data_IF_591449679753
#
_entry.id   IF_591449679753
#
_cell.length_a   1.000
_cell.length_b   1.000
_cell.length_c   1.000
_cell.angle_alpha   90.00
_cell.angle_beta   90.00
_cell.angle_gamma   90.00
#
_symmetry.space_group_name_H-M   'P 1'
#
loop_
_entity.id
_entity.type
_entity.pdbx_description
1 polymer ?
#
# COMPACT_ATOMS: atom_id res chain seq x y z
N UNK A 1 21.71 6.68 -30.40
CA UNK A 1 21.81 5.02 -30.96
C UNK A 1 21.08 4.59 -29.65
N UNK A 2 20.04 3.89 -30.60
CA UNK A 2 19.09 2.69 -29.66
C UNK A 2 19.86 1.85 -29.38
N UNK A 3 20.52 1.61 -28.26
CA UNK A 3 21.27 0.14 -27.20
C UNK A 3 19.84 -0.41 -27.44
N UNK A 4 19.80 -1.43 -28.32
CA UNK A 4 18.62 -2.94 -28.23
C UNK A 4 20.11 -3.52 -27.38
N UNK A 5 19.48 -3.96 -25.85
CA UNK A 5 20.14 -4.62 -25.16
C UNK A 5 20.37 -6.12 -25.93
N UNK A 6 21.15 -6.55 -25.67
CA UNK A 6 21.54 -7.80 -26.94
C UNK A 6 20.72 -9.27 -26.42
N UNK A 7 20.05 -9.84 -26.91
CA UNK A 7 19.42 -11.35 -26.70
C UNK A 7 20.54 -12.18 -25.44
N UNK A 8 21.34 -11.84 -25.28
CA UNK A 8 22.81 -12.58 -24.64
C UNK A 8 22.99 -11.92 -23.27
N UNK A 9 22.31 -10.76 -22.95
CA UNK A 9 22.42 -9.85 -21.80
C UNK A 9 22.08 -10.59 -20.40
N UNK A 10 21.68 -11.69 -20.14
CA UNK A 10 21.24 -12.51 -19.07
C UNK A 10 22.48 -13.29 -18.79
N UNK A 11 23.68 -13.45 -19.85
CA UNK A 11 24.48 -14.46 -19.86
C UNK A 11 25.54 -13.38 -19.01
N UNK A 12 25.51 -12.38 -19.55
CA UNK A 12 27.18 -11.28 -19.30
C UNK A 12 26.53 -11.03 -17.57
N UNK A 13 25.06 -11.18 -17.45
CA UNK A 13 24.86 -10.15 -15.56
C UNK A 13 25.74 -10.86 -14.84
N UNK A 14 26.21 -9.97 -14.01
CA UNK A 14 26.86 -10.15 -12.92
C UNK A 14 25.82 -10.13 -11.46
N UNK A 15 25.96 -10.97 -10.48
CA UNK A 15 25.24 -10.54 -8.82
C UNK A 15 26.18 -9.72 -8.26
N UNK A 16 26.84 -9.15 -7.72
CA UNK A 16 27.46 -8.51 -5.90
C UNK A 16 26.26 -8.03 -5.19
N UNK A 17 26.57 -8.28 -3.89
CA UNK A 17 25.66 -6.97 -2.62
C UNK A 17 25.95 -5.68 -3.30
N UNK A 18 25.05 -4.73 -2.74
CA UNK A 18 25.47 -3.21 -2.77
C UNK A 18 26.37 -2.91 -1.90
N UNK A 19 26.81 -1.73 -1.40
CA UNK A 19 28.24 -1.50 -0.92
C UNK A 19 27.71 -0.09 -0.77
N UNK A 20 28.30 1.10 -0.45
CA UNK A 20 27.54 2.57 0.27
C UNK A 20 28.32 3.05 -0.49
N UNK A 21 29.06 3.15 -1.35
CA UNK A 21 28.93 3.99 -2.70
C UNK A 21 28.48 3.60 -4.04
N UNK A 22 27.48 2.75 -4.03
CA UNK A 22 26.08 2.24 -4.45
C UNK A 22 24.66 3.26 -4.36
N UNK A 23 24.95 4.15 -3.18
CA UNK A 23 23.80 5.01 -2.62
C UNK A 23 22.96 5.78 -3.88
N UNK A 24 24.10 6.91 -4.42
CA UNK A 24 23.53 7.65 -5.16
C UNK A 24 23.14 7.22 -6.97
N UNK A 25 23.88 5.62 -7.05
CA UNK A 25 23.27 5.05 -8.40
C UNK A 25 21.80 3.99 -7.66
N UNK A 26 21.32 4.20 -7.19
CA UNK A 26 20.38 3.21 -6.22
C UNK A 26 19.46 4.34 -6.28
N UNK A 27 19.68 5.35 -5.31
CA UNK A 27 18.58 6.37 -5.69
C UNK A 27 18.38 6.55 -6.82
N UNK A 28 19.09 7.12 -7.91
CA UNK A 28 18.37 7.54 -9.47
C UNK A 28 17.41 5.92 -9.59
N UNK A 29 18.01 4.47 -9.46
CA UNK A 29 17.16 3.56 -10.26
C UNK A 29 15.70 3.55 -9.50
N UNK A 30 15.91 3.51 -7.99
CA UNK A 30 14.68 3.47 -7.41
C UNK A 30 13.85 4.92 -7.82
N UNK A 31 13.79 6.13 -8.10
CA UNK A 31 13.58 7.03 -8.38
C UNK A 31 13.48 6.66 -10.34
N UNK A 32 12.83 6.21 -10.49
CA UNK A 32 12.95 5.59 -11.73
C UNK A 32 11.64 4.47 -11.76
N UNK A 33 11.80 3.44 -10.64
CA UNK A 33 11.64 2.22 -10.78
C UNK A 33 10.07 2.71 -10.35
N UNK A 34 10.11 3.27 -8.59
CA UNK A 34 8.83 3.37 -7.78
C UNK A 34 8.70 5.01 -7.65
N UNK A 35 7.09 4.96 -7.71
CA UNK A 35 6.85 6.32 -7.59
C UNK A 35 6.59 6.90 -6.68
N UNK A 36 7.38 6.21 -5.42
CA UNK A 36 7.40 6.41 -3.82
C UNK A 36 8.56 6.87 -3.13
N UNK A 37 8.57 7.87 -2.62
CA UNK A 37 10.49 8.64 -1.77
C UNK A 37 10.50 7.87 -1.17
N UNK A 38 11.80 7.10 -0.71
CA UNK A 38 12.90 6.45 0.36
C UNK A 38 13.69 7.78 0.96
N UNK A 39 13.39 7.75 2.46
CA UNK A 39 14.31 8.98 2.99
C UNK A 39 15.77 8.64 2.80
N UNK A 40 17.08 9.55 2.62
CA UNK A 40 18.10 9.16 3.25
C UNK A 40 19.11 7.46 3.49
N UNK A 41 17.94 7.93 4.72
CA UNK A 41 18.56 7.18 6.08
C UNK A 41 18.26 5.40 5.42
N UNK A 42 17.12 5.18 4.33
CA UNK A 42 17.01 3.69 4.29
C UNK A 42 17.69 3.60 2.76
N UNK A 43 18.36 4.61 2.46
CA UNK A 43 19.49 4.21 1.22
C UNK A 43 20.81 3.87 1.73
N UNK A 44 20.95 4.33 3.07
CA UNK A 44 21.84 4.14 3.88
C UNK A 44 22.07 2.82 4.35
N UNK A 45 21.18 2.63 4.97
CA UNK A 45 20.82 1.10 6.02
C UNK A 45 21.08 0.22 4.49
N UNK A 46 20.18 -0.01 3.11
CA UNK A 46 20.38 -1.29 2.82
C UNK A 46 21.61 -1.35 2.26
N UNK A 47 22.32 -0.39 1.80
CA UNK A 47 23.64 -0.02 1.03
C UNK A 47 24.65 -0.67 2.05
N UNK A 48 24.60 -0.38 3.40
CA UNK A 48 25.91 -0.85 4.65
C UNK A 48 25.32 -2.04 5.59
N UNK A 49 23.87 -2.14 5.88
CA UNK A 49 23.97 -3.22 7.02
C UNK A 49 23.27 -4.37 6.57
N UNK A 50 24.30 -5.11 7.22
CA UNK A 50 24.42 -6.82 6.77
C UNK A 50 22.82 -7.38 7.18
N UNK A 51 22.23 -6.97 7.97
CA UNK A 51 20.83 -7.40 8.23
C UNK A 51 20.01 -7.46 6.84
N UNK A 52 20.09 -6.48 5.66
CA UNK A 52 19.62 -7.27 4.67
C UNK A 52 20.49 -8.02 3.53
N UNK A 53 19.88 -9.00 3.36
CA UNK A 53 20.14 -9.08 1.67
C UNK A 53 20.12 -8.39 0.49
N UNK A 54 20.71 -7.41 -0.15
CA UNK A 54 21.14 -6.24 -0.73
C UNK A 54 21.67 -6.77 -2.06
N UNK A 55 20.97 -7.41 -2.79
CA UNK A 55 21.65 -7.77 -4.17
C UNK A 55 21.67 -7.23 -5.20
N UNK A 56 22.67 -6.62 -6.40
CA UNK A 56 22.45 -5.92 -7.37
C UNK A 56 22.64 -6.51 -8.61
N UNK A 57 22.39 -6.99 -9.69
CA UNK A 57 22.27 -7.17 -10.75
C UNK A 57 23.04 -6.33 -11.88
N UNK A 58 24.22 -6.75 -12.33
CA UNK A 58 25.15 -5.86 -13.25
C UNK A 58 25.62 -6.02 -14.56
N UNK A 59 25.59 -5.51 -15.17
CA UNK A 59 26.01 -5.48 -16.47
C UNK A 59 26.67 -3.90 -17.28
N UNK A 60 27.88 -4.43 -17.80
CA UNK A 60 28.95 -3.54 -18.31
C UNK A 60 29.05 -2.81 -16.97
N UNK A 61 29.62 -3.15 -15.76
CA UNK A 61 29.61 -2.21 -14.95
C UNK A 61 28.85 -1.90 -14.06
N UNK A 62 27.32 -1.44 -14.63
CA UNK A 62 26.81 -0.73 -14.27
C UNK A 62 25.72 -1.32 -13.50
N UNK A 63 24.96 -1.14 -12.49
CA UNK A 63 23.54 -1.78 -12.14
C UNK A 63 22.24 -1.62 -12.88
N UNK A 64 21.94 -2.54 -12.96
CA UNK A 64 20.74 -3.16 -14.16
C UNK A 64 19.31 -3.61 -13.42
N UNK A 65 19.49 -4.06 -12.09
CA UNK A 65 18.38 -4.43 -11.66
C UNK A 65 19.00 -4.75 -10.20
N UNK A 66 17.90 -4.47 -9.10
CA UNK A 66 18.44 -5.24 -7.36
C UNK A 66 16.90 -5.99 -6.92
N UNK A 67 17.42 -6.39 -6.14
CA UNK A 67 16.64 -7.13 -5.28
C UNK A 67 17.52 -6.55 -3.35
N UNK A 68 15.98 -6.00 -2.48
CA UNK A 68 16.70 -5.83 -1.17
C UNK A 68 15.30 -6.30 -0.60
N UNK A 69 15.72 -7.46 0.97
CA UNK A 69 14.81 -8.37 1.83
C UNK A 69 15.60 -8.11 3.03
N UNK A 70 14.98 -8.56 3.68
CA UNK A 70 15.35 -8.48 5.09
C UNK A 70 14.85 -10.27 5.63
N UNK A 71 15.28 -10.78 6.55
CA UNK A 71 15.02 -11.87 7.23
C UNK A 71 14.60 -11.57 8.51
N UNK A 72 12.92 -11.77 9.05
CA UNK A 72 13.27 -10.84 10.47
C UNK A 72 12.39 -11.93 10.95
N UNK A 73 12.07 -12.40 12.59
CA UNK A 73 11.31 -13.28 13.06
C UNK A 73 9.88 -12.67 12.98
N UNK A 74 8.89 -13.61 12.88
CA UNK A 74 7.34 -13.50 12.81
C UNK A 74 6.60 -11.98 13.54
N UNK A 75 7.51 -11.78 14.74
CA UNK A 75 6.90 -11.12 15.68
C UNK A 75 7.24 -9.82 15.22
N UNK A 76 8.10 -9.88 14.12
CA UNK A 76 8.29 -8.16 13.25
C UNK A 76 7.92 -8.25 12.38
N UNK A 77 6.59 -9.34 12.15
CA UNK A 77 5.81 -8.76 10.55
C UNK A 77 4.86 -7.36 11.39
N UNK A 78 4.65 -6.80 10.25
CA UNK A 78 3.67 -5.56 10.59
C UNK A 78 1.80 -6.25 11.19
N UNK A 79 1.40 -5.29 11.59
CA UNK A 79 -0.05 -5.86 12.08
C UNK A 79 -1.28 -6.32 11.13
N UNK A 80 -0.76 -5.55 10.23
CA UNK A 80 -1.58 -5.76 8.40
C UNK A 80 -1.31 -6.70 8.04
N UNK A 81 0.36 -7.21 8.70
CA UNK A 81 0.29 -8.65 7.67
C UNK A 81 0.35 -9.80 9.15
N UNK A 82 -0.21 -9.93 10.32
CA UNK A 82 -0.08 -10.54 10.98
C UNK A 82 -0.45 -11.94 11.44
N UNK A 83 -1.60 -12.37 9.92
CA UNK A 83 -1.72 -13.55 9.81
C UNK A 83 -1.61 -14.32 8.32
N UNK A 84 -0.18 -13.76 7.86
CA UNK A 84 0.84 -14.28 6.86
C UNK A 84 1.23 -15.96 7.05
N UNK A 85 1.74 -16.03 8.46
CA UNK A 85 1.25 -17.25 9.47
C UNK A 85 0.91 -17.64 10.51
N UNK A 86 -0.13 -18.93 10.73
CA UNK A 86 -0.79 -19.64 10.55
C UNK A 86 -0.02 -19.14 12.76
N UNK A 87 -0.85 -18.94 13.54
CA UNK A 87 -0.48 -18.60 15.06
C UNK A 87 -0.35 -20.21 15.73
N UNK A 88 -0.29 -21.51 15.12
CA UNK A 88 0.37 -22.22 15.35
C UNK A 88 1.86 -22.43 15.31
N UNK A 89 2.34 -21.65 14.47
CA UNK A 89 4.22 -21.67 14.05
C UNK A 89 5.31 -21.29 15.34
N UNK A 90 5.79 -22.22 15.91
CA UNK A 90 6.79 -21.60 16.66
C UNK A 90 7.19 -20.47 16.83
N UNK A 91 7.72 -19.21 17.89
CA UNK A 91 7.93 -17.22 17.87
C UNK A 91 8.86 -17.37 16.78
N UNK A 92 9.92 -18.05 16.89
CA UNK A 92 11.29 -18.18 16.77
C UNK A 92 11.00 -18.33 15.26
N UNK A 93 9.72 -19.13 14.61
CA UNK A 93 9.92 -19.00 12.93
C UNK A 93 9.98 -17.47 12.38
N UNK A 94 10.58 -17.51 10.98
CA UNK A 94 11.19 -16.25 10.41
C UNK A 94 10.50 -15.99 9.27
N UNK A 95 10.39 -14.87 8.72
CA UNK A 95 9.67 -14.82 7.32
C UNK A 95 10.79 -13.68 6.83
N UNK A 96 10.86 -13.72 5.36
CA UNK A 96 11.31 -12.59 4.48
C UNK A 96 11.10 -11.93 3.90
N UNK A 97 10.62 -10.16 3.84
CA UNK A 97 10.17 -9.04 3.32
C UNK A 97 10.99 -8.52 2.11
N UNK A 98 9.96 -8.85 0.99
CA UNK A 98 11.48 -7.89 0.38
C UNK A 98 10.73 -6.52 0.07
N UNK A 99 11.41 -5.70 0.62
CA UNK A 99 11.65 -3.88 0.33
C UNK A 99 11.47 -3.69 -0.79
N UNK A 100 12.18 -4.00 -1.60
CA UNK A 100 11.95 -3.44 -2.69
C UNK A 100 12.94 -4.67 -4.06
N UNK A 101 12.48 -4.69 -5.15
CA UNK A 101 12.61 -5.33 -6.69
C UNK A 101 12.48 -4.74 -7.72
N UNK A 102 13.31 -4.49 -8.43
CA UNK A 102 13.38 -3.25 -9.73
C UNK A 102 14.24 -3.72 -10.54
N UNK A 103 13.84 -3.89 -12.05
CA UNK A 103 15.06 -3.84 -13.21
C UNK A 103 14.99 -2.79 -14.19
N UNK A 104 15.74 -2.38 -14.61
CA UNK A 104 15.88 -0.96 -15.55
C UNK A 104 15.16 -1.53 -16.70
N UNK A 105 14.31 -0.87 -17.43
CA UNK A 105 13.17 -0.75 -17.94
C UNK A 105 13.35 -1.75 -19.98
N UNK A 106 14.68 -1.49 -20.36
CA UNK A 106 15.54 -2.03 -22.14
C UNK A 106 15.80 -3.32 -21.09
N UNK A 107 16.05 -3.32 -20.00
CA UNK A 107 16.85 -5.21 -19.15
C UNK A 107 15.26 -5.60 -18.63
N UNK A 108 14.34 -5.55 -18.73
CA UNK A 108 13.02 -6.54 -18.38
C UNK A 108 12.83 -7.30 -18.71
N UNK A 109 12.36 -7.97 -18.69
CA UNK A 109 12.15 -9.38 -19.75
C UNK A 109 12.58 -10.32 -19.95
N UNK A 110 14.04 -10.03 -19.47
CA UNK A 110 15.40 -10.62 -20.11
C UNK A 110 15.84 -11.67 -18.85
N UNK A 111 14.56 -12.14 -17.69
CA UNK A 111 14.96 -13.05 -16.94
C UNK A 111 15.83 -12.45 -15.63
N UNK A 112 16.01 -10.90 -15.61
CA UNK A 112 16.81 -10.88 -14.68
C UNK A 112 16.09 -10.28 -13.57
N UNK A 113 14.97 -10.14 -13.08
CA UNK A 113 13.73 -10.24 -12.34
C UNK A 113 13.68 -11.68 -11.72
N UNK A 114 13.60 -12.43 -12.00
CA UNK A 114 13.43 -14.05 -11.83
C UNK A 114 14.98 -14.63 -10.97
N UNK A 115 16.45 -14.30 -11.75
CA UNK A 115 17.49 -14.59 -10.87
C UNK A 115 17.80 -13.64 -10.12
N UNK A 116 16.97 -12.48 -9.70
CA UNK A 116 17.08 -11.89 -8.57
C UNK A 116 16.45 -12.40 -7.31
N UNK A 117 14.99 -12.85 -7.54
CA UNK A 117 14.29 -13.33 -6.91
C UNK A 117 14.94 -15.02 -6.56
N UNK A 118 15.36 -15.72 -7.34
CA UNK A 118 15.70 -16.86 -7.48
C UNK A 118 16.94 -17.01 -6.46
N UNK A 119 17.86 -15.96 -6.60
CA UNK A 119 18.91 -15.87 -5.75
C UNK A 119 18.69 -15.70 -4.06
N UNK A 120 17.75 -14.89 -3.70
CA UNK A 120 16.65 -14.65 -2.74
C UNK A 120 15.94 -15.97 -2.19
N UNK A 121 15.73 -17.16 -2.71
CA UNK A 121 15.41 -17.85 -2.44
C UNK A 121 16.49 -18.66 -2.38
N UNK A 122 17.48 -19.23 -2.71
CA UNK A 122 18.49 -20.02 -2.59
C UNK A 122 19.66 -19.27 -1.33
N UNK A 123 19.27 -17.82 -1.19
CA UNK A 123 20.17 -17.39 -0.03
C UNK A 123 19.52 -17.73 1.18
N UNK A 124 17.97 -17.61 1.47
CA UNK A 124 17.16 -18.11 2.17
C UNK A 124 17.49 -19.48 2.66
N UNK A 125 16.96 -20.85 1.40
CA UNK A 125 17.47 -21.89 1.81
C UNK A 125 19.25 -22.01 2.80
N UNK A 126 20.03 -21.27 1.82
CA UNK A 126 21.69 -21.52 2.74
C UNK A 126 21.41 -20.63 4.21
N UNK A 127 20.50 -19.63 4.70
CA UNK A 127 20.68 -19.28 6.10
C UNK A 127 19.83 -19.47 7.14
N UNK A 128 18.48 -19.66 6.52
CA UNK A 128 17.59 -19.79 7.44
C UNK A 128 16.73 -20.83 7.11
N UNK A 129 17.02 -21.71 6.50
CA UNK A 129 16.66 -23.05 5.71
C UNK A 129 15.25 -23.31 7.14
N UNK A 130 15.70 -23.77 8.31
CA UNK A 130 14.78 -24.84 8.94
C UNK A 130 13.65 -23.54 9.81
N UNK A 131 13.93 -22.26 9.77
CA UNK A 131 13.29 -20.79 10.16
C UNK A 131 12.25 -20.40 9.53
N UNK A 132 12.80 -20.05 8.34
CA UNK A 132 11.92 -19.16 7.24
C UNK A 132 10.90 -19.78 6.50
N UNK A 133 9.95 -19.24 6.88
CA UNK A 133 8.45 -20.19 6.18
C UNK A 133 7.76 -19.73 5.11
N UNK A 134 7.83 -18.13 5.19
CA UNK A 134 7.54 -17.25 4.17
C UNK A 134 8.31 -15.98 3.65
N UNK A 135 7.87 -15.72 2.14
CA UNK A 135 8.28 -14.73 1.55
C UNK A 135 7.53 -13.95 1.13
N UNK A 136 7.14 -12.73 1.54
CA UNK A 136 6.01 -11.57 1.36
C UNK A 136 6.70 -10.01 0.96
N UNK A 137 5.56 -9.54 0.63
CA UNK A 137 6.08 -8.39 -0.27
C UNK A 137 4.43 -7.30 -0.19
N UNK A 138 5.15 -6.11 -0.33
CA UNK A 138 3.77 -5.00 -0.90
C UNK A 138 3.88 -4.34 -2.53
N UNK A 139 2.44 -4.34 -3.45
CA UNK A 139 2.84 -4.24 -4.35
C UNK A 139 1.56 -3.31 -4.75
N UNK A 140 1.37 -2.42 -5.23
CA UNK A 140 0.34 -1.19 -5.80
C UNK A 140 -0.72 -2.12 -6.55
N UNK A 141 -2.03 -1.96 -6.43
CA UNK A 141 -2.70 -2.64 -6.80
C UNK A 141 -3.22 -2.38 -8.25
N UNK A 142 -2.32 -1.31 -8.92
CA UNK A 142 -1.92 -0.81 -10.29
C UNK A 142 -1.23 -1.37 -11.02
N UNK A 143 0.00 -2.11 -10.33
CA UNK A 143 1.22 -2.28 -10.94
C UNK A 143 0.71 -3.99 -11.64
N UNK A 144 -0.23 -4.02 -12.15
CA UNK A 144 -0.48 -5.16 -12.84
C UNK A 144 0.82 -6.16 -13.45
N UNK A 145 2.17 -5.46 -13.80
CA UNK A 145 3.33 -6.29 -14.24
C UNK A 145 3.80 -6.77 -13.02
N UNK A 146 4.07 -6.12 -11.89
CA UNK A 146 4.38 -6.48 -11.26
C UNK A 146 3.71 -7.57 -10.32
N UNK A 147 2.24 -7.76 -10.15
CA UNK A 147 1.57 -8.51 -9.85
C UNK A 147 1.39 -10.13 -10.85
N UNK A 148 1.29 -9.47 -12.10
CA UNK A 148 1.22 -10.83 -12.55
C UNK A 148 3.09 -12.08 -12.45
N UNK A 149 4.03 -11.16 -12.61
CA UNK A 149 5.59 -11.81 -12.13
C UNK A 149 5.62 -12.42 -10.79
N UNK A 150 4.64 -12.16 -9.62
CA UNK A 150 5.22 -12.97 -8.79
C UNK A 150 3.63 -13.84 -8.63
N UNK A 151 2.62 -13.64 -9.36
CA UNK A 151 1.42 -14.85 -9.57
C UNK A 151 1.93 -15.83 -10.30
N UNK A 152 3.41 -15.95 -11.25
CA UNK A 152 3.53 -16.42 -12.37
C UNK A 152 4.80 -17.23 -11.35
N UNK A 153 5.17 -16.86 -10.18
CA UNK A 153 6.35 -17.05 -9.09
C UNK A 153 5.55 -18.12 -7.90
N UNK A 154 4.43 -18.82 -7.88
CA UNK A 154 3.80 -19.11 -6.90
C UNK A 154 3.86 -17.83 -5.64
N UNK A 155 3.78 -16.55 -5.55
CA UNK A 155 3.17 -15.90 -5.32
C UNK A 155 1.48 -15.70 -5.22
N UNK A 156 0.63 -15.94 -4.24
CA UNK A 156 -0.55 -15.52 -3.95
C UNK A 156 -0.90 -14.13 -3.05
N UNK A 157 -1.81 -13.27 -3.37
CA UNK A 157 -2.17 -12.13 -3.00
C UNK A 157 -2.70 -12.65 -1.73
N UNK A 158 -2.63 -11.91 -0.50
CA UNK A 158 -3.13 -12.26 0.50
C UNK A 158 -4.22 -11.49 0.93
N UNK A 159 -3.54 -9.80 1.27
CA UNK A 159 -4.45 -9.19 1.69
C UNK A 159 -4.63 -7.84 0.85
N UNK A 160 -5.62 -7.12 0.77
CA UNK A 160 -5.54 -5.41 0.09
C UNK A 160 -5.54 -4.24 1.67
N UNK A 161 -4.57 -3.40 1.28
CA UNK A 161 -4.19 -2.66 1.93
C UNK A 161 -4.87 -1.26 1.55
N UNK A 162 -5.72 -0.91 1.98
CA UNK A 162 -6.40 0.60 1.47
C UNK A 162 -5.62 1.74 1.88
N UNK A 163 -5.09 2.93 0.95
CA UNK A 163 -4.61 3.77 1.13
C UNK A 163 -3.08 3.72 1.61
N UNK A 164 -2.26 2.05 1.56
CA UNK A 164 -1.62 2.05 2.16
C UNK A 164 0.11 2.29 1.63
N UNK A 165 0.02 2.99 0.24
CA UNK A 165 1.34 4.39 -0.07
C UNK A 165 0.88 5.33 -0.37
N UNK A 166 2.01 6.80 -0.01
CA UNK A 166 1.71 7.81 -0.36
C UNK A 166 2.73 8.15 -1.45
N UNK A 167 2.01 8.20 -3.01
CA UNK A 167 2.54 8.82 -4.28
C UNK A 167 2.21 10.26 -4.02
N UNK A 168 3.80 10.70 -3.89
CA UNK A 168 3.83 12.57 -4.25
C UNK A 168 2.69 13.22 -3.54
N UNK A 169 2.17 12.89 -1.93
CA UNK A 169 1.29 13.15 -1.33
C UNK A 169 -0.09 12.42 -1.67
N UNK A 170 -0.73 11.72 -2.73
CA UNK A 170 -1.92 10.85 -3.04
C UNK A 170 -1.73 9.39 -1.95
N UNK A 171 -2.98 9.27 -1.67
CA UNK A 171 -2.82 8.05 -0.59
C UNK A 171 -3.64 6.81 -1.99
N UNK A 172 -2.43 5.65 -2.02
CA UNK A 172 -2.81 4.47 -2.99
C UNK A 172 -3.02 3.13 -2.51
N UNK A 173 -3.72 2.48 -2.89
CA UNK A 173 -4.01 0.65 -2.48
C UNK A 173 -2.65 0.38 -2.67
N UNK A 174 -2.35 -0.89 -1.88
CA UNK A 174 -1.35 -1.38 -2.45
C UNK A 174 -1.93 -3.38 -1.77
N UNK A 175 -1.54 -4.35 -2.02
CA UNK A 175 -1.81 -5.28 -2.26
C UNK A 175 -0.22 -6.10 -0.95
N UNK A 176 -0.93 -7.01 -0.61
CA UNK A 176 0.15 -8.02 0.44
C UNK A 176 -0.05 -9.33 -0.19
N UNK A 177 1.27 -9.51 -0.81
CA UNK A 177 1.78 -11.07 -1.75
C UNK A 177 2.41 -11.75 -0.82
N UNK A 178 2.60 -13.22 -0.58
CA UNK A 178 3.49 -14.11 0.06
C UNK A 178 3.23 -15.39 -1.07
N UNK A 179 4.48 -16.14 -0.80
CA UNK A 179 4.66 -17.35 -1.25
C UNK A 179 5.30 -17.87 0.24
N UNK A 180 4.82 -19.16 0.34
CA UNK A 180 5.33 -20.30 1.32
C UNK A 180 7.11 -20.91 1.02
N UNK A 181 7.80 -21.00 1.55
CA UNK A 181 9.26 -21.41 1.39
C UNK A 181 8.73 -22.99 1.69
N UNK A 182 8.80 -23.87 0.41
CA UNK A 182 9.37 -25.10 0.73
C UNK A 182 10.67 -25.90 0.65
N UNK A 183 11.11 -26.70 1.73
CA UNK A 183 12.67 -27.76 1.76
C UNK A 183 12.35 -28.58 1.63
N UNK A 184 12.53 -29.07 0.52
CA UNK A 184 12.27 -30.37 -0.14
C UNK A 184 11.18 -31.04 -0.66
N UNK A 185 10.64 -32.19 -0.22
CA UNK A 185 9.68 -33.15 -0.77
C UNK A 185 8.44 -33.23 0.60
N UNK A 186 8.63 -33.02 1.60
CA UNK A 186 8.04 -32.98 2.45
C UNK A 186 7.13 -31.79 2.60
N UNK A 187 6.05 -32.10 2.49
CA UNK A 187 4.75 -31.01 2.91
C UNK A 187 4.89 -30.85 4.38
N UNK A 188 5.63 -29.91 5.17
CA UNK A 188 4.96 -29.27 5.98
C UNK A 188 3.85 -29.41 6.13
N UNK A 189 2.90 -29.95 6.97
CA UNK A 189 1.83 -30.43 7.15
C UNK A 189 0.75 -29.48 6.38
N UNK A 190 0.23 -29.36 5.55
CA UNK A 190 -0.64 -29.10 5.27
C UNK A 190 -1.26 -27.24 5.67
N UNK A 191 -0.27 -26.77 4.99
CA UNK A 191 -0.51 -24.82 4.98
C UNK A 191 -1.82 -25.28 3.55
N UNK A 192 -3.30 -25.97 4.36
CA UNK A 192 -4.10 -25.80 3.74
C UNK A 192 -4.98 -24.48 4.31
N UNK A 193 -4.79 -23.28 4.14
CA UNK A 193 -5.87 -21.95 4.06
C UNK A 193 -7.06 -22.91 2.76
N UNK A 194 -8.05 -23.75 4.42
CA UNK A 194 -9.08 -24.17 3.46
C UNK A 194 -9.17 -23.72 2.22
N UNK A 195 -9.66 -24.34 0.95
CA UNK A 195 -10.39 -23.73 -0.27
C UNK A 195 -11.20 -22.63 -0.07
N UNK A 196 -11.04 -21.54 -0.53
CA UNK A 196 -12.05 -20.85 -0.41
C UNK A 196 -13.30 -21.06 -0.79
N UNK A 197 -14.21 -21.16 0.19
CA UNK A 197 -15.63 -22.03 -0.19
C UNK A 197 -16.19 -21.07 -1.19
N UNK A 198 -16.94 -21.39 -2.06
CA UNK A 198 -17.74 -20.84 -2.65
C UNK A 198 -18.29 -20.03 -2.35
N UNK A 199 -18.78 -19.94 -0.61
CA UNK A 199 -19.02 -18.78 -0.20
C UNK A 199 -18.49 -17.81 0.03
N UNK A 200 -17.17 -18.17 0.40
CA UNK A 200 -16.26 -17.16 0.66
C UNK A 200 -15.67 -16.69 -0.81
N UNK A 201 -16.07 -16.75 -2.01
CA UNK A 201 -15.53 -16.47 -3.38
C UNK A 201 -16.85 -15.84 -3.03
N UNK A 202 -17.98 -16.25 -3.16
CA UNK A 202 -18.48 -15.31 -3.22
C UNK A 202 -18.93 -14.11 -2.50
N UNK A 203 -18.72 -13.96 -1.05
CA UNK A 203 -18.48 -12.99 -0.30
C UNK A 203 -17.04 -11.60 -0.82
N UNK A 204 -16.39 -12.62 -1.58
CA UNK A 204 -15.33 -11.40 -2.38
C UNK A 204 -15.78 -10.89 -3.40
N UNK A 205 -16.61 -11.92 -4.12
CA UNK A 205 -16.95 -11.03 -5.57
C UNK A 205 -18.43 -10.11 -4.90
N UNK A 206 -18.75 -10.33 -3.79
CA UNK A 206 -19.66 -9.37 -3.01
C UNK A 206 -19.81 -8.21 -2.77
N UNK A 207 -18.09 -8.26 -2.19
CA UNK A 207 -17.15 -7.10 -1.00
C UNK A 207 -16.60 -6.75 -2.61
N UNK A 208 -16.39 -7.24 -3.63
CA UNK A 208 -15.94 -6.38 -4.70
C UNK A 208 -17.06 -5.55 -5.51
N UNK A 209 -18.12 -6.07 -5.30
CA UNK A 209 -19.24 -5.60 -5.82
C UNK A 209 -19.65 -4.36 -4.87
N UNK A 210 -19.78 -4.60 -3.47
CA UNK A 210 -19.53 -3.72 -2.46
C UNK A 210 -18.48 -2.62 -1.99
N UNK A 211 -17.81 -3.09 -2.66
CA UNK A 211 -16.04 -1.91 -3.35
C UNK A 211 -16.66 -0.83 -4.38
N UNK A 212 -17.07 -1.85 -5.89
CA UNK A 212 -17.61 -1.28 -6.72
C UNK A 212 -18.36 -0.60 -6.49
N UNK A 213 -19.45 -0.33 -5.50
CA UNK A 213 -20.19 -0.26 -5.13
C UNK A 213 -20.21 1.20 -4.55
N UNK A 214 -19.23 1.06 -3.38
CA UNK A 214 -18.22 2.21 -2.73
C UNK A 214 -17.68 3.23 -3.57
N UNK A 215 -17.06 2.63 -4.67
CA UNK A 215 -16.28 3.70 -5.78
C UNK A 215 -17.48 4.66 -6.15
N UNK A 216 -18.02 3.67 -7.03
CA UNK A 216 -19.61 4.16 -7.67
C UNK A 216 -19.87 4.96 -6.97
N UNK A 217 -20.06 4.27 -5.49
CA UNK A 217 -20.84 5.75 -4.59
C UNK A 217 -20.16 7.16 -4.28
N UNK A 218 -18.08 7.34 -4.63
CA UNK A 218 -17.43 7.55 -3.97
C UNK A 218 -17.62 8.94 -5.47
N UNK A 219 -17.81 8.42 -6.80
CA UNK A 219 -18.08 8.83 -7.72
C UNK A 219 -19.34 9.44 -8.06
N UNK A 220 -20.49 9.17 -7.22
CA UNK A 220 -21.95 9.39 -7.64
C UNK A 220 -22.45 10.22 -6.84
N UNK A 221 -21.23 10.57 -5.75
CA UNK A 221 -21.06 11.46 -4.33
C UNK A 221 -20.84 12.71 -4.86
N UNK A 222 -20.41 12.83 -6.30
CA UNK A 222 -19.39 13.91 -6.89
C UNK A 222 -17.76 14.00 -6.08
N UNK A 223 -17.64 13.51 -5.48
CA UNK A 223 -16.58 13.55 -4.71
C UNK A 223 -15.50 13.79 -5.23
N UNK A 224 -14.98 14.78 -5.47
CA UNK A 224 -13.84 15.04 -6.54
C UNK A 224 -12.96 14.31 -5.82
N UNK A 225 -12.03 12.95 -6.77
CA UNK A 225 -11.08 12.21 -5.98
C UNK A 225 -9.41 13.21 -6.22
N UNK A 226 -9.55 14.38 -5.88
CA UNK A 226 -8.68 15.37 -6.02
C UNK A 226 -7.88 15.37 -4.31
N UNK A 227 -6.83 14.61 -4.27
CA UNK A 227 -5.96 15.09 -3.57
C UNK A 227 -5.63 16.90 -3.95
N UNK A 228 -5.61 17.70 -3.11
CA UNK A 228 -5.66 19.10 -2.69
C UNK A 228 -4.12 19.31 -2.30
N UNK A 229 -3.43 20.04 -3.46
CA UNK A 229 -2.79 21.15 -2.55
C UNK A 229 -2.58 21.79 -4.38
N UNK A 230 -3.22 23.17 -4.23
CA UNK A 230 -3.01 24.37 -4.96
C UNK A 230 -1.12 24.57 -5.14
N UNK A 231 -1.03 24.72 -6.12
CA UNK A 231 -0.31 25.83 -7.29
C UNK A 231 -0.41 25.66 -8.88
N UNK A 232 -1.24 26.80 -8.89
CA UNK A 232 -0.42 27.06 -10.58
C UNK A 232 -0.69 26.74 -11.79
N UNK A 233 -1.71 26.44 -12.86
CA UNK A 233 -1.63 27.25 -13.78
C UNK A 233 -1.69 25.85 -15.22
N UNK A 234 -2.68 26.40 -15.99
CA UNK A 234 -2.85 26.16 -17.36
C UNK A 234 -3.18 24.92 -17.92
N UNK A 235 -4.14 24.75 -18.37
CA UNK A 235 -5.22 23.48 -19.03
C UNK A 235 -4.73 23.17 -20.13
N UNK A 236 -4.70 21.93 -20.63
CA UNK A 236 -5.64 21.44 -21.86
C UNK A 236 -6.01 20.14 -22.06
N UNK A 237 -6.68 19.70 -22.68
CA UNK A 237 -7.33 18.57 -22.55
C UNK A 237 -7.15 17.74 -23.73
N UNK A 238 -7.09 16.44 -23.69
CA UNK A 238 -7.08 15.46 -24.56
C UNK A 238 -8.06 14.09 -23.89
N UNK A 239 -8.97 13.78 -24.65
CA UNK A 239 -9.63 12.78 -25.03
C UNK A 239 -8.58 11.65 -25.31
N UNK A 240 -9.41 10.01 -25.23
CA UNK A 240 -10.00 9.36 -25.71
C UNK A 240 -10.29 7.99 -24.83
N UNK A 241 -11.40 7.34 -24.01
CA UNK A 241 -11.77 6.17 -23.77
C UNK A 241 -13.00 5.64 -24.11
N UNK A 242 -13.66 5.34 -25.42
CA UNK A 242 -14.99 4.10 -25.13
C UNK A 242 -15.94 4.23 -23.88
N UNK A 243 -17.22 4.35 -25.75
CA UNK A 243 -18.31 4.82 -25.31
C UNK A 243 -19.18 4.28 -24.19
N UNK A 244 -19.24 3.36 -22.94
CA UNK A 244 -20.08 2.77 -22.40
C UNK A 244 -19.36 3.75 -20.90
N UNK A 245 -18.22 4.28 -20.69
CA UNK A 245 -17.79 5.05 -19.24
C UNK A 245 -18.64 6.75 -19.50
N UNK A 246 -18.71 7.23 -20.68
CA UNK A 246 -19.15 8.58 -20.78
C UNK A 246 -20.71 8.56 -20.41
N UNK A 247 -22.02 8.10 -19.92
CA UNK A 247 -22.91 8.00 -19.58
C UNK A 247 -22.97 7.70 -18.45
N UNK A 248 -21.92 7.07 -17.52
CA UNK A 248 -21.67 6.71 -16.01
C UNK A 248 -20.76 8.32 -14.94
N UNK A 249 -20.17 8.31 -15.77
CA UNK A 249 -19.73 9.68 -15.52
C UNK A 249 -20.22 11.08 -15.14
N UNK A 250 -20.82 11.02 -16.07
CA UNK A 250 -22.05 12.32 -15.69
C UNK A 250 -23.79 12.19 -14.29
N UNK A 251 -23.39 10.79 -13.64
CA UNK A 251 -23.90 10.86 -12.56
C UNK A 251 -23.24 10.98 -11.41
N UNK A 252 -21.64 11.35 -11.53
CA UNK A 252 -20.77 11.22 -10.33
C UNK A 252 -20.90 12.86 -10.20
N UNK A 253 -20.91 13.64 -11.05
CA UNK A 253 -20.34 15.05 -10.81
C UNK A 253 -21.83 15.71 -9.73
N UNK A 254 -23.14 14.59 -10.03
CA UNK A 254 -24.39 15.63 -9.77
C UNK A 254 -24.24 14.99 -7.84
N UNK A 255 -23.22 14.22 -7.40
CA UNK A 255 -24.25 14.26 -5.44
C UNK A 255 -23.03 14.88 -5.10
N UNK A 256 -21.86 15.32 -5.35
CA UNK A 256 -20.86 16.16 -4.69
C UNK A 256 -21.39 17.18 -4.77
N UNK A 257 -21.74 17.94 -5.86
CA UNK A 257 -22.54 19.10 -5.95
C UNK A 257 -23.63 19.46 -4.76
N UNK A 258 -24.39 18.21 -4.38
CA UNK A 258 -25.35 18.12 -3.83
C UNK A 258 -24.50 18.01 -2.07
N UNK A 259 -23.28 17.22 -1.82
CA UNK A 259 -23.31 17.27 -0.41
C UNK A 259 -22.32 18.46 0.04
N UNK A 260 -21.67 19.29 -1.33
CA UNK A 260 -20.89 20.41 -0.83
C UNK A 260 -21.78 21.26 -0.79
N UNK A 261 -23.50 21.52 -0.84
CA UNK A 261 -24.31 22.72 -0.77
C UNK A 261 -24.77 22.10 1.26
N UNK A 262 -24.62 20.92 1.35
CA UNK A 262 -25.03 20.80 2.56
C UNK A 262 -24.84 20.94 4.03
N UNK A 263 -25.78 21.78 5.14
CA UNK A 263 -25.74 22.02 6.33
C UNK A 263 -24.52 22.19 7.09
N UNK A 264 -23.45 22.40 7.84
CA UNK A 264 -22.31 22.12 8.54
C UNK A 264 -22.60 21.62 10.09
N UNK A 265 -21.87 20.79 10.69
CA UNK A 265 -22.80 20.24 11.73
C UNK A 265 -21.55 20.54 12.63
N UNK A 266 -21.93 20.03 14.05
CA UNK A 266 -20.27 20.60 14.93
C UNK A 266 -21.05 18.74 15.69
N UNK A 267 -19.79 18.36 16.37
CA UNK A 267 -19.54 17.41 16.98
C UNK A 267 -18.12 16.93 18.01
N UNK A 268 -18.16 15.58 18.67
CA UNK A 268 -16.92 15.23 20.01
C UNK A 268 -16.31 14.45 19.09
N UNK A 269 -15.15 14.29 18.78
CA UNK A 269 -14.32 13.34 18.30
C UNK A 269 -14.63 12.22 19.65
N UNK A 270 -15.67 11.21 19.08
CA UNK A 270 -15.61 9.49 20.54
C UNK A 270 -14.41 8.79 20.61
N UNK A 271 -13.77 8.79 19.27
CA UNK A 271 -12.71 7.80 18.89
C UNK A 271 -11.96 8.22 17.55
N UNK A 272 -10.77 8.04 17.18
CA UNK A 272 -10.36 8.22 16.13
C UNK A 272 -9.21 6.99 16.41
N UNK A 273 -8.80 6.14 15.55
CA UNK A 273 -8.11 5.22 15.34
C UNK A 273 -6.41 5.18 13.97
N UNK A 274 -5.90 5.97 14.23
CA UNK A 274 -4.79 6.25 13.45
C UNK A 274 -4.24 5.12 12.65
N UNK A 275 -3.95 4.04 13.24
CA UNK A 275 -3.83 2.50 12.48
C UNK A 275 -4.96 2.43 11.62
N UNK A 276 -5.96 2.34 11.96
CA UNK A 276 -7.38 1.73 11.76
C UNK A 276 -8.10 2.77 10.32
N UNK A 277 -6.90 3.98 10.22
CA UNK A 277 -7.89 4.97 9.63
C UNK A 277 -9.24 5.31 9.52
N UNK A 278 -9.74 5.51 10.72
CA UNK A 278 -11.12 5.75 10.68
C UNK A 278 -11.63 5.90 12.26
N UNK A 279 -12.59 6.25 12.71
CA UNK A 279 -13.06 6.98 13.95
C UNK A 279 -14.88 6.84 13.90
N UNK A 280 -15.19 7.80 14.58
CA UNK A 280 -16.55 8.03 15.25
C UNK A 280 -17.04 9.21 15.65
N UNK A 281 -17.52 10.20 15.60
CA UNK A 281 -17.70 11.73 15.69
C UNK A 281 -19.13 11.70 16.56
N UNK A 282 -19.62 12.23 17.65
CA UNK A 282 -20.42 11.82 18.23
C UNK A 282 -21.16 13.43 17.81
N UNK A 283 -22.62 13.87 17.90
CA UNK A 283 -23.25 14.84 16.90
C UNK A 283 -23.43 15.86 18.20
N UNK A 284 -23.14 17.34 18.09
CA UNK A 284 -23.51 17.59 19.00
C UNK A 284 -25.28 18.25 19.42
N UNK A 285 -26.13 17.39 18.51
CA UNK A 285 -27.72 17.88 18.41
C UNK A 285 -28.05 15.80 19.24
N UNK A 286 -27.32 15.67 19.30
CA UNK A 286 -27.05 14.33 20.41
C UNK A 286 -27.42 12.87 19.46
N UNK A 287 -27.93 12.84 18.49
CA UNK A 287 -27.55 12.20 17.22
C UNK A 287 -27.15 10.74 17.73
N UNK A 288 -26.61 9.65 16.63
CA UNK A 288 -26.48 8.56 16.67
C UNK A 288 -25.04 8.92 16.21
N UNK A 289 -24.13 8.35 16.63
CA UNK A 289 -22.15 8.40 15.88
C UNK A 289 -22.50 8.29 14.45
N UNK A 290 -21.36 8.91 14.07
CA UNK A 290 -21.23 9.21 12.92
C UNK A 290 -19.88 8.93 12.40
N UNK A 291 -19.51 7.91 11.35
CA UNK A 291 -18.66 7.56 10.67
C UNK A 291 -17.87 8.45 10.15
N UNK A 292 -15.82 8.36 10.78
CA UNK A 292 -15.10 9.19 9.93
C UNK A 292 -14.19 8.59 9.40
N UNK A 293 -13.48 8.76 8.28
CA UNK A 293 -12.19 7.86 7.94
C UNK A 293 -11.61 9.07 7.61
N UNK A 294 -10.22 8.19 7.46
CA UNK A 294 -9.20 9.49 7.76
C UNK A 294 -8.94 10.84 6.54
N UNK A 295 -9.28 10.08 5.43
CA UNK A 295 -9.76 10.72 4.55
C UNK A 295 -10.05 12.24 4.56
N UNK A 296 -10.95 11.77 5.20
CA UNK A 296 -11.80 13.36 5.37
C UNK A 296 -11.55 14.08 6.23
N UNK A 297 -10.85 14.07 7.14
CA UNK A 297 -10.40 14.62 8.03
C UNK A 297 -9.19 15.61 7.50
N UNK A 298 -9.62 16.65 7.44
CA UNK A 298 -8.48 18.04 7.13
C UNK A 298 -7.53 18.62 8.65
N UNK A 299 -6.72 18.77 8.05
CA UNK A 299 -6.11 19.25 8.90
C UNK A 299 -4.58 18.66 9.76
N UNK A 300 -4.24 18.96 10.43
CA UNK A 300 -2.42 18.67 10.53
C UNK A 300 -2.50 17.55 11.78
N UNK A 301 -3.43 17.55 12.65
CA UNK A 301 -3.49 16.86 13.89
C UNK A 301 -4.09 15.52 13.71
N UNK A 302 -3.39 14.35 14.30
CA UNK A 302 -4.37 13.43 14.63
C UNK A 302 -5.78 13.32 15.48
N UNK A 303 -6.57 13.04 15.13
CA UNK A 303 -7.93 12.99 16.25
C UNK A 303 -7.72 12.36 17.62
N UNK A 304 -8.02 12.99 18.85
CA UNK A 304 -8.33 12.14 19.67
C UNK A 304 -9.77 12.58 20.40
N UNK A 305 -10.09 11.75 21.64
CA UNK A 305 -11.10 11.71 22.02
C UNK A 305 -11.58 13.29 22.80
N UNK A 306 -12.49 13.76 22.39
CA UNK A 306 -12.49 14.54 23.14
C UNK A 306 -12.47 16.21 22.20
N UNK A 307 -11.65 15.51 21.12
CA UNK A 307 -11.40 17.32 20.12
C UNK A 307 -12.91 17.77 19.37
N UNK A 308 -13.08 18.87 19.47
CA UNK A 308 -14.16 19.62 19.07
C UNK A 308 -14.29 19.44 17.52
N UNK A 309 -15.02 19.28 17.24
CA UNK A 309 -14.86 18.88 15.35
C UNK A 309 -16.38 19.45 14.42
N UNK A 310 -15.71 20.36 13.72
CA UNK A 310 -16.92 20.68 12.69
C UNK A 310 -16.76 19.43 11.12
N UNK A 311 -18.17 19.34 10.77
CA UNK A 311 -18.03 18.37 9.50
C UNK A 311 -19.67 18.66 8.57
N UNK A 312 -19.95 18.10 7.88
CA UNK A 312 -20.70 17.37 6.82
C UNK A 312 -21.31 16.10 6.75
N UNK A 313 -22.21 15.92 6.41
CA UNK A 313 -23.21 14.64 6.32
C UNK A 313 -23.29 14.08 5.24
N UNK A 314 -22.92 13.09 5.05
CA UNK A 314 -23.45 12.50 3.55
C UNK A 314 -23.72 11.03 3.56
N UNK A 315 -24.96 10.92 3.13
CA UNK A 315 -25.69 9.44 2.89
C UNK A 315 -24.75 8.47 2.23
N UNK A 316 -24.92 7.38 2.49
CA UNK A 316 -23.53 6.02 1.78
C UNK A 316 -24.64 5.31 1.25
N UNK A 317 -24.80 5.38 -0.17
CA UNK A 317 -25.11 4.50 -0.92
C UNK A 317 -24.49 2.91 -0.94
N UNK A 318 -25.05 2.03 -1.64
CA UNK A 318 -26.14 2.03 -2.75
C UNK A 318 -27.77 2.39 -1.48
N UNK A 319 -27.72 1.76 -0.47
CA UNK A 319 -29.03 1.94 0.44
C UNK A 319 -29.30 3.20 0.88
N UNK A 320 -28.16 4.26 1.49
CA UNK A 320 -28.97 5.48 1.97
C UNK A 320 -29.25 5.44 3.73
N UNK A 321 -29.20 4.49 4.20
CA UNK A 321 -29.46 3.98 5.41
C UNK A 321 -28.54 4.31 6.50
N UNK A 322 -27.08 4.56 5.89
CA UNK A 322 -26.37 5.19 6.85
C UNK A 322 -25.68 6.75 6.48
N UNK A 323 -24.93 7.41 7.49
CA UNK A 323 -23.85 8.67 6.90
C UNK A 323 -22.83 8.54 7.72
N UNK A 324 -22.10 9.15 6.47
CA UNK A 324 -20.52 9.28 6.91
C UNK A 324 -20.26 10.72 7.08
N UNK A 325 -19.03 11.68 7.94
CA UNK A 325 -18.89 12.52 8.34
C UNK A 325 -17.90 13.23 6.73
N UNK A 326 -18.21 13.92 6.64
CA UNK A 326 -16.65 14.29 5.46
C UNK A 326 -16.55 15.64 5.41
N UNK A 327 -15.80 16.36 4.93
CA UNK A 327 -15.11 17.83 5.46
C UNK A 327 -14.62 18.12 6.70
N UNK A 328 -14.35 17.00 7.49
CA UNK A 328 -13.80 17.24 9.04
C UNK A 328 -13.15 17.84 9.17
N UNK A 329 -13.36 19.07 10.26
CA UNK A 329 -11.92 19.83 10.59
C UNK A 329 -12.31 19.75 12.31
N UNK A 330 -10.87 19.15 13.23
CA UNK A 330 -10.83 19.73 14.30
C UNK A 330 -11.32 21.48 14.59
N UNK A 331 -11.83 22.00 15.21
CA UNK A 331 -12.10 23.22 15.82
C UNK A 331 -11.33 23.28 16.96
N UNK A 332 -11.78 22.36 18.22
CA UNK A 332 -10.79 22.72 19.32
C UNK A 332 -9.95 21.49 19.81
N UNK A 333 -8.50 21.50 20.60
CA UNK A 333 -8.33 20.68 20.42
C UNK A 333 -8.78 20.09 21.93
N UNK A 334 -8.72 18.69 22.13
CA UNK A 334 -8.83 18.48 23.49
C UNK A 334 -8.03 19.13 24.80
N UNK A 335 -8.22 20.01 25.59
CA UNK A 335 -7.18 21.08 26.82
C UNK A 335 -6.69 19.56 27.28
N UNK A 336 -5.19 20.07 27.72
CA UNK A 336 -4.44 18.99 28.72
C UNK A 336 -4.00 17.36 28.02
N UNK A 337 -4.20 17.49 26.84
CA UNK A 337 -4.15 16.24 26.23
C UNK A 337 -2.86 16.12 25.21
N UNK A 338 -2.40 14.74 24.81
CA UNK A 338 -0.72 15.10 23.86
C UNK A 338 -1.87 15.07 22.68
N UNK A 339 -1.51 15.36 21.72
CA UNK A 339 -1.88 15.44 20.57
C UNK A 339 -0.63 15.07 19.65
N UNK A 340 -0.91 14.05 18.76
CA UNK A 340 -0.02 13.93 17.86
C UNK A 340 -0.36 14.32 16.23
N UNK A 341 0.93 15.41 15.59
CA UNK A 341 0.71 15.33 14.14
C UNK A 341 0.16 13.91 13.10
N UNK A 342 -0.09 14.18 11.55
CA UNK A 342 0.10 13.14 10.75
C UNK A 342 1.37 13.00 10.91
N UNK A 343 2.52 13.59 10.82
CA UNK A 343 3.52 13.68 10.80
C UNK A 343 4.69 12.86 11.54
N UNK A 344 4.39 12.55 13.06
CA UNK A 344 4.54 12.20 14.03
C UNK A 344 5.05 13.33 15.17
N UNK A 345 5.09 14.50 14.98
CA UNK A 345 5.32 15.55 16.07
C UNK A 345 4.13 15.31 17.57
N UNK A 346 4.80 15.30 18.70
CA UNK A 346 3.86 15.50 19.45
C UNK A 346 3.98 17.30 20.16
N UNK A 347 2.46 17.33 20.42
CA UNK A 347 2.12 18.86 20.70
C UNK A 347 1.10 18.22 21.91
N UNK A 348 1.51 19.19 23.04
CA UNK A 348 0.22 19.42 24.19
C UNK A 348 -0.58 20.20 23.73
N UNK A 349 -1.50 20.68 23.95
CA UNK A 349 -2.52 21.34 23.91
C UNK A 349 -3.32 22.06 25.40
#
# INVERSE_FOLDING_TARGET
MSDVVPPTALSEVQLRFLCHDDIENVKLLCGDWFPIEYPDSWYQDITSNKKFFSLAATFGGGIVGMIVAEIKGRTKVHKEDGDILASSFPVDTQVAYILSLGVVKEFRKHGIGSLLLDSLKEHISTTAQDHCKAIYLHVLTTNNTAIKFYENRDFRQHHYLPYYYSIRGVLKDGFTSHCDVRYGNALLDDVTVEPVTPIQKRREREREKERERQYLHCLALGVTVTATSRRSGVGKTFHNFGAIASKRLILADEWTARAAEGPVFTGVCKYFCRSKGHGFITPSDGGRDIFVHISDIEGEYVPVEGDEMSYKVCSIPPKYEKVQAVEVTITHLNPGTKHETWAGHIVSS
#
